data_IF_910440830903
#
_entry.id   IF_910440830903
#
_cell.length_a   1.000
_cell.length_b   1.000
_cell.length_c   1.000
_cell.angle_alpha   90.00
_cell.angle_beta   90.00
_cell.angle_gamma   90.00
#
_symmetry.space_group_name_H-M   'P 1'
#
loop_
_entity.id
_entity.type
_entity.pdbx_description
1 polymer ?
#
# COMPACT_ATOMS: atom_id res chain seq x y z
N UNK A 1 -6.43 -5.81 29.49
CA UNK A 1 -6.78 -7.78 28.41
C UNK A 1 -8.52 -7.60 28.22
N UNK A 2 -8.60 -8.30 27.28
CA UNK A 2 -10.59 -8.36 27.09
C UNK A 2 -10.81 -9.20 28.50
N UNK A 3 -12.09 -8.94 28.93
CA UNK A 3 -12.56 -10.10 30.33
C UNK A 3 -13.82 -10.65 29.77
N UNK A 4 -13.73 -12.15 29.08
CA UNK A 4 -12.94 -13.35 29.70
C UNK A 4 -11.60 -12.60 28.59
N UNK A 5 -10.73 -13.59 29.21
CA UNK A 5 -9.20 -13.24 28.33
C UNK A 5 -9.30 -14.24 27.32
N UNK A 6 -8.42 -14.42 25.96
CA UNK A 6 -8.98 -14.93 24.96
C UNK A 6 -8.08 -16.48 25.06
N UNK A 7 -8.78 -17.64 24.18
CA UNK A 7 -8.16 -18.57 23.97
C UNK A 7 -6.72 -18.93 23.67
N UNK A 8 -6.35 -18.44 22.82
CA UNK A 8 -5.05 -17.84 22.54
C UNK A 8 -4.38 -16.77 22.18
N UNK A 9 -2.77 -16.47 22.45
CA UNK A 9 -2.23 -15.22 22.39
C UNK A 9 -1.38 -15.88 21.15
N UNK A 10 -1.30 -15.10 20.28
CA UNK A 10 -0.01 -14.77 19.09
C UNK A 10 0.89 -13.71 19.53
N UNK A 11 1.87 -13.84 19.22
CA UNK A 11 3.36 -12.74 19.84
C UNK A 11 3.57 -12.31 18.36
N UNK A 12 3.66 -10.92 18.07
CA UNK A 12 3.88 -10.90 16.60
C UNK A 12 5.28 -10.19 17.05
N UNK A 13 6.70 -10.10 16.05
CA UNK A 13 7.68 -9.12 16.44
C UNK A 13 7.27 -7.57 16.38
N UNK A 14 7.93 -6.92 17.18
CA UNK A 14 7.83 -5.76 16.79
C UNK A 14 8.70 -5.40 15.53
N UNK A 15 8.12 -4.25 14.71
CA UNK A 15 9.42 -3.74 13.53
C UNK A 15 9.08 -2.68 13.50
N UNK A 16 10.57 -2.49 13.77
CA UNK A 16 10.93 -0.92 13.50
C UNK A 16 10.66 -0.50 12.37
N UNK A 17 10.10 0.38 11.64
CA UNK A 17 9.84 0.94 10.54
C UNK A 17 10.37 2.42 10.82
N UNK A 18 11.14 2.68 9.23
CA UNK A 18 11.77 3.92 8.80
C UNK A 18 10.70 4.79 8.50
N UNK A 19 11.06 6.54 8.91
CA UNK A 19 9.68 7.40 8.44
C UNK A 19 10.77 7.96 7.17
N UNK A 20 9.67 8.35 6.16
CA UNK A 20 10.03 9.43 4.87
C UNK A 20 9.45 10.59 5.17
N UNK A 21 9.78 11.73 5.02
CA UNK A 21 9.83 12.96 5.36
C UNK A 21 10.02 14.03 4.34
N UNK A 22 8.90 15.19 4.41
CA UNK A 22 9.27 15.82 3.16
C UNK A 22 9.58 17.35 4.12
N UNK A 23 10.94 17.49 3.64
CA UNK A 23 11.24 18.80 4.25
C UNK A 23 11.24 20.25 3.03
N UNK A 24 10.75 21.25 4.18
CA UNK A 24 10.61 22.76 3.21
C UNK A 24 11.85 23.30 3.96
N UNK A 25 13.09 23.39 3.15
CA UNK A 25 14.38 24.35 3.39
C UNK A 25 14.01 25.55 2.96
N UNK A 26 13.79 26.36 3.50
CA UNK A 26 14.00 28.08 3.41
C UNK A 26 13.91 28.91 2.23
N UNK A 27 13.28 29.72 2.03
CA UNK A 27 13.61 30.76 1.02
C UNK A 27 14.24 31.10 0.06
N UNK A 28 14.43 30.50 -0.99
CA UNK A 28 15.34 30.34 -2.23
C UNK A 28 15.01 29.58 -3.29
N UNK A 29 14.44 28.14 -3.13
CA UNK A 29 13.86 27.42 -4.05
C UNK A 29 13.03 26.12 -3.91
N UNK A 30 11.81 26.83 -4.29
CA UNK A 30 10.40 26.11 -4.67
C UNK A 30 10.89 24.23 -4.33
N UNK A 31 12.13 23.73 -4.26
CA UNK A 31 12.30 22.24 -3.92
C UNK A 31 12.08 21.72 -2.88
N UNK A 32 10.74 20.65 -2.77
CA UNK A 32 10.86 20.25 -1.86
C UNK A 32 11.62 18.57 -1.90
N UNK A 33 12.57 18.23 -0.47
CA UNK A 33 12.94 17.26 -0.62
C UNK A 33 12.82 15.69 0.48
N UNK A 34 12.06 14.96 -0.40
CA UNK A 34 12.41 13.82 0.17
C UNK A 34 13.62 13.25 0.72
N UNK A 35 13.04 12.74 2.71
CA UNK A 35 14.27 12.72 3.50
C UNK A 35 13.69 11.59 3.68
N UNK A 36 15.02 10.26 3.65
CA UNK A 36 14.66 8.82 4.02
C UNK A 36 16.15 8.64 4.62
N UNK A 37 16.05 8.42 6.10
CA UNK A 37 17.22 8.57 7.20
C UNK A 37 18.03 6.89 6.68
N UNK A 38 17.03 5.75 6.65
CA UNK A 38 17.62 4.75 5.87
C UNK A 38 18.39 3.75 7.49
N UNK A 39 17.75 4.52 8.68
CA UNK A 39 18.13 3.48 9.93
C UNK A 39 17.69 1.95 9.92
N UNK A 40 16.48 2.07 9.37
CA UNK A 40 15.87 0.91 8.81
C UNK A 40 15.13 0.35 7.78
N UNK A 41 15.57 -0.78 7.22
CA UNK A 41 15.39 -1.31 5.51
C UNK A 41 13.70 -1.40 5.97
N UNK A 42 12.70 -1.20 6.92
CA UNK A 42 11.46 -1.45 6.98
C UNK A 42 10.59 -0.62 6.22
N UNK A 43 9.78 -0.43 5.47
CA UNK A 43 8.99 0.44 5.20
C UNK A 43 7.26 -0.03 5.36
N UNK A 44 6.55 0.37 5.63
CA UNK A 44 4.82 0.22 5.95
C UNK A 44 4.54 1.00 4.19
N UNK A 45 3.70 -0.17 3.65
CA UNK A 45 3.02 0.17 1.98
C UNK A 45 2.09 -0.45 2.34
N UNK A 46 1.25 0.36 1.20
CA UNK A 46 -0.62 -0.09 0.97
C UNK A 46 -0.17 -0.97 -0.65
N UNK A 47 -1.04 -1.76 -0.94
CA UNK A 47 -1.09 -2.53 -1.96
C UNK A 47 -2.46 -2.80 -2.50
N UNK A 48 -2.74 -2.50 -3.84
CA UNK A 48 -4.25 -3.08 -4.43
C UNK A 48 -3.62 -3.58 -4.87
N UNK A 49 -4.61 -5.09 -4.61
CA UNK A 49 -5.17 -5.89 -5.65
C UNK A 49 -5.92 -6.35 -6.17
N UNK A 50 -5.85 -7.17 -7.31
CA UNK A 50 -7.35 -7.10 -8.41
C UNK A 50 -7.59 -8.14 -9.09
N UNK A 51 -8.09 -9.21 -9.52
CA UNK A 51 -8.65 -10.12 -10.24
C UNK A 51 -9.44 -11.11 -9.63
N UNK A 52 -9.54 -12.23 -10.59
CA UNK A 52 -10.21 -13.70 -9.84
C UNK A 52 -9.50 -14.21 -8.86
N UNK A 53 -10.16 -14.96 -8.39
CA UNK A 53 -10.17 -15.73 -7.67
C UNK A 53 -8.54 -17.01 -8.04
N UNK A 54 -7.73 -17.06 -7.58
CA UNK A 54 -6.06 -17.77 -8.03
C UNK A 54 -5.73 -16.80 -9.21
N UNK A 55 -5.72 -15.91 -9.16
CA UNK A 55 -5.04 -14.77 -10.95
C UNK A 55 -4.99 -13.49 -9.89
N UNK A 56 -4.77 -13.41 -8.81
CA UNK A 56 -5.05 -12.07 -8.55
C UNK A 56 -4.01 -11.22 -8.78
N UNK A 57 -4.13 -10.32 -9.01
CA UNK A 57 -2.27 -9.09 -9.52
C UNK A 57 -2.20 -8.23 -8.68
N UNK A 58 -1.12 -7.93 -8.71
CA UNK A 58 -0.71 -6.63 -7.65
C UNK A 58 -0.52 -5.43 -8.07
N UNK A 59 -1.25 -4.31 -8.09
CA UNK A 59 -0.80 -2.88 -8.37
C UNK A 59 0.85 -2.76 -8.00
N UNK A 60 1.30 -1.59 -8.24
CA UNK A 60 2.02 -0.78 -7.54
C UNK A 60 1.67 -0.65 -6.68
N UNK A 61 2.69 -1.02 -5.25
CA UNK A 61 2.64 -0.47 -3.90
C UNK A 61 2.65 1.50 -3.51
N UNK A 62 2.19 1.72 -2.88
CA UNK A 62 2.35 3.09 -2.09
C UNK A 62 2.61 2.84 -0.70
N UNK A 63 3.63 3.94 -0.43
CA UNK A 63 4.23 4.31 0.74
C UNK A 63 3.79 5.70 0.95
N UNK A 64 2.83 5.76 2.06
CA UNK A 64 2.83 6.86 2.73
C UNK A 64 4.22 7.78 3.48
N UNK A 65 3.84 9.15 3.06
CA UNK A 65 4.70 9.93 3.42
C UNK A 65 4.39 10.81 4.60
N UNK A 66 4.36 11.03 5.81
CA UNK A 66 3.91 11.65 6.50
C UNK A 66 4.54 13.31 5.93
N UNK A 67 4.10 14.30 6.56
CA UNK A 67 4.40 15.90 6.30
C UNK A 67 4.94 16.35 7.81
N UNK A 68 4.52 15.83 9.09
CA UNK A 68 5.00 16.11 10.19
C UNK A 68 4.38 15.52 11.65
N UNK A 69 5.29 14.47 12.13
CA UNK A 69 4.65 14.11 13.43
C UNK A 69 4.86 12.51 13.54
N UNK A 70 4.85 11.88 14.74
CA UNK A 70 4.83 10.06 14.93
C UNK A 70 4.15 9.95 14.37
N UNK A 71 2.25 9.93 14.36
CA UNK A 71 1.27 9.42 14.23
C UNK A 71 0.48 10.33 13.07
N UNK A 72 0.50 9.54 12.17
CA UNK A 72 -0.91 9.97 11.31
C UNK A 72 -1.99 10.45 11.98
N UNK A 73 -2.98 11.55 11.87
CA UNK A 73 -3.54 11.92 12.38
C UNK A 73 -5.09 11.33 11.55
N UNK A 74 -6.43 10.95 11.89
CA UNK A 74 -7.17 10.49 11.34
C UNK A 74 -7.51 11.37 10.29
N UNK A 75 -7.29 13.08 10.18
CA UNK A 75 -7.25 13.98 9.01
C UNK A 75 -6.56 13.15 8.14
N UNK A 76 -5.36 12.88 7.84
CA UNK A 76 -4.32 12.98 7.17
C UNK A 76 -4.63 11.15 6.38
N UNK A 77 -5.11 10.18 7.49
CA UNK A 77 -6.08 8.94 7.09
C UNK A 77 -6.91 8.76 6.50
N UNK A 78 -7.67 10.04 6.30
CA UNK A 78 -9.16 9.99 5.76
C UNK A 78 -9.47 11.10 5.11
N UNK A 79 -8.64 12.42 5.04
CA UNK A 79 -9.20 13.21 4.00
C UNK A 79 -8.26 13.37 3.16
N UNK A 80 -8.28 13.58 2.04
CA UNK A 80 -7.94 14.06 0.80
C UNK A 80 -7.20 15.10 0.85
N UNK A 81 -5.70 14.83 0.86
CA UNK A 81 -4.81 16.23 0.46
C UNK A 81 -3.96 16.22 1.49
N UNK A 82 -3.90 15.70 2.85
CA UNK A 82 -2.54 16.02 3.63
C UNK A 82 -1.56 14.30 3.45
N UNK A 83 -2.15 13.47 3.48
CA UNK A 83 -1.17 11.96 2.77
C UNK A 83 -0.81 11.98 1.45
N UNK A 84 0.86 12.35 1.38
CA UNK A 84 1.83 12.26 0.29
C UNK A 84 1.89 10.82 0.08
N UNK A 85 1.43 10.17 -0.88
CA UNK A 85 1.63 8.81 -1.48
C UNK A 85 2.39 8.75 -2.46
N UNK A 86 3.54 8.31 -2.34
CA UNK A 86 4.93 7.82 -3.45
C UNK A 86 4.52 6.56 -4.12
N UNK A 87 3.95 6.75 -5.52
CA UNK A 87 3.33 5.41 -5.95
C UNK A 87 4.01 5.02 -7.79
N UNK A 88 5.02 4.02 -8.15
CA UNK A 88 5.13 3.41 -6.91
C UNK A 88 6.32 3.94 -6.15
N UNK A 89 6.96 3.42 -4.93
CA UNK A 89 7.72 3.88 -4.32
C UNK A 89 9.36 4.28 -5.60
N UNK A 90 9.72 5.70 -5.15
CA UNK A 90 11.06 6.01 -6.24
C UNK A 90 11.87 4.84 -6.11
N UNK A 91 12.71 4.89 -6.66
CA UNK A 91 13.84 4.06 -7.09
C UNK A 91 15.08 4.09 -5.81
N UNK A 92 15.12 5.38 -5.48
CA UNK A 92 16.04 5.76 -4.73
C UNK A 92 15.40 5.22 -2.66
N UNK A 93 14.48 5.08 -2.60
CA UNK A 93 13.93 4.63 -1.65
C UNK A 93 13.98 2.75 -2.12
N UNK A 94 13.42 2.19 -2.62
CA UNK A 94 12.98 0.78 -3.10
C UNK A 94 13.57 0.30 -4.37
N UNK A 95 14.50 -0.67 -4.42
CA UNK A 95 14.91 -0.83 -5.88
C UNK A 95 14.18 -1.65 -6.95
N UNK A 96 14.13 -1.24 -8.11
CA UNK A 96 13.37 -2.07 -8.66
C UNK A 96 13.14 -4.00 -8.58
N UNK A 97 14.25 -4.66 -8.38
CA UNK A 97 13.97 -5.91 -8.10
C UNK A 97 13.31 -6.12 -6.88
N UNK A 98 13.45 -5.30 -5.78
CA UNK A 98 13.01 -4.99 -4.34
C UNK A 98 11.06 -4.73 -4.33
N UNK A 99 11.00 -3.78 -5.93
CA UNK A 99 9.29 -4.06 -5.90
C UNK A 99 8.90 -4.91 -6.23
N UNK A 100 10.12 -5.66 -7.56
CA UNK A 100 9.13 -6.71 -8.89
C UNK A 100 8.84 -8.13 -7.34
N UNK A 101 9.77 -8.30 -6.15
CA UNK A 101 9.46 -9.32 -5.14
C UNK A 101 8.82 -8.71 -4.29
N UNK A 102 8.11 -7.85 -4.17
CA UNK A 102 6.92 -7.47 -3.14
C UNK A 102 5.72 -7.43 -3.88
N UNK A 103 5.75 -7.18 -5.24
CA UNK A 103 4.22 -7.51 -6.02
C UNK A 103 4.01 -8.89 -6.14
N UNK A 104 4.59 -9.66 -6.38
CA UNK A 104 4.97 -11.38 -6.36
C UNK A 104 4.33 -11.37 -5.03
N UNK A 105 4.88 -11.54 -4.28
CA UNK A 105 4.78 -11.82 -2.75
C UNK A 105 3.37 -11.33 -2.62
N UNK A 106 3.16 -10.20 -2.80
CA UNK A 106 1.88 -9.53 -2.17
C UNK A 106 0.32 -10.83 -3.41
N UNK A 107 1.57 -10.69 -4.96
CA UNK A 107 0.14 -11.79 -5.74
C UNK A 107 -0.05 -13.05 -4.69
N UNK A 108 0.82 -14.07 -4.34
CA UNK A 108 0.95 -15.30 -3.78
C UNK A 108 -0.33 -14.83 -2.45
N UNK A 109 0.37 -14.31 -1.85
CA UNK A 109 -0.41 -14.04 -0.14
C UNK A 109 -2.33 -14.04 -1.05
N UNK A 110 -2.33 -12.68 -1.50
CA UNK A 110 -3.49 -12.93 -2.26
C UNK A 110 -4.42 -13.99 -2.52
N UNK A 111 -3.74 -14.48 -3.40
CA UNK A 111 -4.50 -15.80 -4.27
C UNK A 111 -4.36 -17.16 -3.19
N UNK A 112 -3.25 -17.01 -2.41
CA UNK A 112 -3.58 -18.03 -1.10
C UNK A 112 -4.22 -17.74 -0.52
N UNK A 113 -4.87 -16.46 0.26
CA UNK A 113 -5.97 -15.98 1.06
C UNK A 113 -7.03 -16.29 0.25
N UNK A 114 -7.34 -16.59 -0.62
CA UNK A 114 -8.45 -16.65 -2.08
C UNK A 114 -9.12 -15.46 -2.20
N UNK A 115 -8.35 -14.47 -2.16
CA UNK A 115 -9.09 -13.50 -2.59
C UNK A 115 -9.72 -13.18 -3.77
N UNK A 116 -10.70 -12.48 -4.03
CA UNK A 116 -10.88 -12.04 -5.79
C UNK A 116 -11.62 -10.35 -5.75
N UNK A 117 -11.93 -10.36 -6.82
CA UNK A 117 -12.47 -8.83 -7.12
C UNK A 117 -11.48 -7.79 -6.85
N UNK A 118 -11.68 -7.22 -5.91
CA UNK A 118 -10.62 -6.20 -5.33
C UNK A 118 -9.95 -6.31 -3.73
N UNK A 119 -8.97 -6.12 -3.65
CA UNK A 119 -9.04 -5.45 -2.10
C UNK A 119 -7.24 -4.67 -2.13
N UNK A 120 -7.25 -4.03 -0.66
CA UNK A 120 -6.50 -3.58 -0.29
C UNK A 120 -5.69 -4.25 1.03
N UNK A 121 -3.93 -4.60 0.89
CA UNK A 121 -3.36 -4.93 1.37
C UNK A 121 -2.29 -4.23 1.96
N UNK A 122 -2.07 -3.71 3.12
CA UNK A 122 -1.39 -2.93 4.15
C UNK A 122 -0.10 -4.30 4.87
N UNK A 123 0.96 -4.12 4.35
CA UNK A 123 2.06 -4.63 4.44
C UNK A 123 3.51 -3.61 4.71
N UNK A 124 4.46 -4.45 5.81
CA UNK A 124 5.57 -3.74 5.87
C UNK A 124 6.37 -4.24 4.69
N UNK A 125 7.58 -3.88 3.94
CA UNK A 125 8.07 -3.99 2.93
C UNK A 125 9.45 -4.05 3.71
N UNK A 126 10.88 -5.05 3.62
CA UNK A 126 11.86 -4.67 3.56
C UNK A 126 12.45 -3.81 1.95
N UNK A 127 12.80 -2.91 2.05
CA UNK A 127 12.74 -2.17 0.45
C UNK A 127 14.42 -2.53 0.19
N UNK A 128 15.36 -3.46 0.29
CA UNK A 128 16.87 -4.29 0.04
C UNK A 128 16.19 -5.43 -0.53
N UNK A 129 15.57 -6.16 0.04
CA UNK A 129 15.37 -7.77 0.10
C UNK A 129 14.07 -7.78 -0.86
N UNK A 130 12.86 -7.26 -0.49
CA UNK A 130 11.52 -7.17 -1.27
C UNK A 130 10.93 -8.20 -0.66
N UNK A 131 11.42 -8.63 0.66
CA UNK A 131 10.69 -9.63 1.72
C UNK A 131 9.38 -8.19 2.36
N UNK A 132 8.53 -9.58 2.42
CA UNK A 132 6.80 -9.03 2.49
C UNK A 132 6.27 -9.68 3.82
N UNK A 133 6.04 -8.49 4.96
CA UNK A 133 5.38 -8.63 6.21
C UNK A 133 3.71 -8.43 5.81
N UNK A 134 2.91 -8.85 6.12
CA UNK A 134 1.59 -8.89 6.04
C UNK A 134 1.12 -8.38 7.16
N UNK A 135 0.02 -7.16 7.42
CA UNK A 135 -0.52 -6.43 8.48
C UNK A 135 -2.26 -6.74 8.26
N UNK A 136 -2.51 -6.14 7.44
CA UNK A 136 -4.26 -6.48 7.35
C UNK A 136 -4.34 -6.28 6.03
N UNK A 137 -5.56 -7.13 5.70
CA UNK A 137 -6.42 -7.14 4.30
C UNK A 137 -7.68 -6.83 4.84
N UNK A 138 -8.26 -5.74 3.63
CA UNK A 138 -9.30 -5.20 3.40
C UNK A 138 -10.04 -5.65 2.25
N UNK A 139 -11.12 -6.22 2.39
CA UNK A 139 -11.40 -7.29 1.03
C UNK A 139 -12.66 -6.01 0.55
N UNK A 140 -13.13 -5.13 1.23
CA UNK A 140 -13.81 -4.23 0.61
C UNK A 140 -13.17 -2.67 1.11
N UNK A 141 -12.40 -1.84 0.43
CA UNK A 141 -11.64 -1.00 1.13
C UNK A 141 -12.70 0.25 0.80
N UNK A 142 -11.79 1.59 1.25
CA UNK A 142 -13.68 2.76 1.21
C UNK A 142 -12.83 3.04 -0.25
N UNK A 143 -13.93 3.54 -1.31
CA UNK A 143 -14.12 4.09 -2.52
C UNK A 143 -14.61 5.39 -2.90
N UNK A 144 -13.86 6.17 -2.10
CA UNK A 144 -13.54 8.15 -2.40
C UNK A 144 -12.80 8.07 -3.54
N UNK A 145 -12.71 9.59 -3.43
CA UNK A 145 -12.25 9.89 -4.98
C UNK A 145 -10.48 9.61 -4.89
N UNK A 146 -9.94 10.12 -2.85
CA UNK A 146 -9.08 9.75 -2.30
C UNK A 146 -8.38 8.69 -1.91
N UNK A 147 -9.21 7.22 -2.72
CA UNK A 147 -9.00 6.05 -2.09
C UNK A 147 -7.81 5.67 -3.10
N UNK A 148 -6.47 4.63 -2.29
CA UNK A 148 -5.02 4.95 -2.69
C UNK A 148 -5.50 4.18 -4.01
N UNK A 149 -6.17 2.52 -3.73
CA UNK A 149 -6.19 2.16 -5.14
C UNK A 149 -6.30 2.64 -6.71
N UNK A 150 -7.54 3.62 -6.54
CA UNK A 150 -7.78 4.54 -7.55
C UNK A 150 -6.53 5.28 -8.05
N UNK A 151 -5.89 5.83 -6.80
CA UNK A 151 -4.31 6.14 -7.51
C UNK A 151 -3.25 5.38 -7.96
N UNK A 152 -3.37 4.34 -7.60
CA UNK A 152 -2.05 2.95 -7.89
C UNK A 152 -2.60 2.65 -9.31
N UNK A 153 -3.99 2.67 -9.73
CA UNK A 153 -4.93 2.14 -10.87
C UNK A 153 -4.15 3.26 -11.66
N UNK A 154 -3.87 4.39 -11.51
CA UNK A 154 -4.11 5.69 -12.40
C UNK A 154 -2.00 5.47 -12.56
N UNK A 155 -1.21 5.26 -12.00
CA UNK A 155 0.38 4.92 -11.79
C UNK A 155 0.44 3.90 -12.40
N UNK A 156 -0.60 3.23 -12.66
CA UNK A 156 0.01 1.82 -13.34
C UNK A 156 0.50 2.01 -15.07
N UNK A 157 1.36 1.47 -15.83
CA UNK A 157 1.63 1.46 -17.50
C UNK A 157 1.00 0.27 -18.13
N UNK A 158 -0.21 0.81 -19.21
CA UNK A 158 -0.16 2.14 -19.63
C UNK A 158 -1.58 2.08 -18.16
N UNK A 159 -1.83 3.91 -17.69
CA UNK A 159 -2.60 4.05 -16.64
C UNK A 159 -4.08 3.76 -17.03
N UNK A 160 -4.64 3.11 -15.72
CA UNK A 160 -5.93 2.80 -15.74
C UNK A 160 -6.95 3.69 -15.22
N UNK A 161 -7.45 4.74 -15.86
CA UNK A 161 -8.39 5.25 -15.22
C UNK A 161 -9.94 4.98 -14.40
N UNK A 162 -10.17 5.66 -13.56
CA UNK A 162 -11.36 5.26 -12.56
C UNK A 162 -12.82 4.69 -13.93
N UNK A 163 -13.08 5.33 -14.64
CA UNK A 163 -14.68 4.61 -15.21
C UNK A 163 -13.75 3.19 -15.72
N UNK A 164 -12.28 3.13 -16.11
CA UNK A 164 -11.93 1.30 -16.67
C UNK A 164 -11.69 0.51 -15.67
N UNK A 165 -11.47 1.25 -14.67
CA UNK A 165 -10.94 0.26 -13.32
C UNK A 165 -12.32 -0.05 -12.54
N UNK A 166 -13.52 0.88 -12.83
CA UNK A 166 -15.10 0.73 -12.31
C UNK A 166 -15.54 -0.59 -13.02
N UNK A 167 -15.10 -0.21 -14.26
CA UNK A 167 -15.66 -1.19 -15.23
C UNK A 167 -14.77 -2.88 -15.42
N UNK A 168 -13.79 -2.83 -15.22
CA UNK A 168 -13.31 -4.11 -14.67
C UNK A 168 -13.44 -4.72 -13.02
N UNK A 169 -14.08 -4.35 -12.70
CA UNK A 169 -14.46 -4.57 -11.09
C UNK A 169 -16.00 -5.18 -11.59
N UNK A 170 -16.66 -4.66 -12.08
CA UNK A 170 -17.93 -5.65 -12.41
C UNK A 170 -17.92 -6.04 -13.45
N UNK A 171 -16.91 -6.36 -14.41
CA UNK A 171 -16.48 -7.23 -15.36
C UNK A 171 -16.49 -8.48 -14.48
N UNK A 172 -15.36 -8.31 -13.64
CA UNK A 172 -14.81 -9.75 -12.44
C UNK A 172 -16.25 -10.52 -11.40
N UNK A 173 -17.30 -9.53 -11.07
CA UNK A 173 -18.32 -9.66 -10.50
C UNK A 173 -18.93 -10.33 -11.24
N UNK A 174 -19.42 -10.18 -12.73
CA UNK A 174 -20.62 -11.01 -13.60
C UNK A 174 -19.84 -12.30 -13.90
N UNK A 175 -18.13 -12.59 -14.27
CA UNK A 175 -17.42 -14.07 -14.56
C UNK A 175 -17.95 -14.72 -13.85
N UNK A 176 -17.95 -14.23 -12.20
CA UNK A 176 -18.23 -15.10 -11.16
C UNK A 176 -19.40 -16.27 -10.63
N UNK A 177 -20.64 -15.43 -11.72
CA UNK A 177 -22.11 -15.97 -11.61
C UNK A 177 -22.34 -16.82 -12.92
N UNK A 178 -21.22 -16.91 -13.57
CA UNK A 178 -21.62 -17.75 -14.84
C UNK A 178 -20.93 -19.12 -14.11
#
# INVERSE_FOLDING_TARGET
MPVPPPQSLIFEPFIETDEIIISNKSMNSSARHLVWKGENEWLEVTVGVIGKRGEMHSLNPSITVKESGDILSLEEKFQGGTGINLTPPPATIMSEDALQRCKKSIEVMANTLGLEGFSRIDAFVNVRSGEVLLIEVNTVPGMTPSTMLIHQALAEEPPVYPHKFFRTLLDLAFEKVK
#
